data_IF_442271062704
#
_entry.id   IF_442271062704
#
_cell.length_a   1.000
_cell.length_b   1.000
_cell.length_c   1.000
_cell.angle_alpha   90.00
_cell.angle_beta   90.00
_cell.angle_gamma   90.00
#
_symmetry.space_group_name_H-M   'P 1'
#
loop_
_entity.id
_entity.type
_entity.pdbx_description
1 polymer ?
#
# COMPACT_ATOMS: atom_id res chain seq x y z
N UNK A 1 53.05 15.43 2.95
CA UNK A 1 53.25 14.00 2.38
C UNK A 1 51.97 13.01 1.81
N UNK A 2 52.43 13.57 0.86
CA UNK A 2 51.77 12.93 -0.34
C UNK A 2 51.16 11.38 -0.29
N UNK A 3 49.84 10.66 0.86
CA UNK A 3 49.63 9.66 -0.17
C UNK A 3 49.10 9.26 -1.57
N UNK A 4 49.52 8.94 -2.76
CA UNK A 4 49.09 8.50 -3.97
C UNK A 4 47.53 7.78 -3.59
N UNK A 5 46.71 8.03 -4.46
CA UNK A 5 46.00 7.13 -5.24
C UNK A 5 46.35 6.18 -5.77
N UNK A 6 46.39 5.21 -5.64
CA UNK A 6 46.33 3.41 -5.95
C UNK A 6 45.11 3.28 -7.20
N UNK A 7 45.02 3.88 -8.14
CA UNK A 7 44.19 3.09 -9.04
C UNK A 7 44.02 1.42 -9.00
N UNK A 8 43.31 0.72 -7.94
CA UNK A 8 43.27 -0.70 -8.57
C UNK A 8 42.31 -1.36 -9.46
N UNK A 9 42.03 -1.05 -10.18
CA UNK A 9 40.77 -1.96 -11.15
C UNK A 9 40.46 -3.07 -10.39
N UNK A 10 39.26 -2.41 -9.60
CA UNK A 10 38.89 -3.64 -8.85
C UNK A 10 38.00 -4.49 -9.41
N UNK A 11 38.22 -5.62 -9.80
CA UNK A 11 37.13 -6.56 -10.51
C UNK A 11 35.52 -6.68 -9.38
N UNK A 12 34.88 -7.17 -10.41
CA UNK A 12 33.51 -7.23 -10.12
C UNK A 12 32.99 -7.41 -8.48
N UNK A 13 33.75 -8.37 -8.10
CA UNK A 13 33.87 -9.44 -6.67
C UNK A 13 33.90 -8.30 -5.18
N UNK A 14 34.90 -7.94 -5.81
CA UNK A 14 35.61 -6.45 -4.60
C UNK A 14 34.62 -5.57 -4.50
N UNK A 15 33.52 -5.03 -4.89
CA UNK A 15 32.47 -4.19 -5.05
C UNK A 15 31.07 -4.25 -4.26
N UNK A 16 30.97 -5.68 -4.22
CA UNK A 16 29.53 -6.05 -4.05
C UNK A 16 30.43 -7.11 -2.13
N UNK A 17 31.44 -7.00 -1.72
CA UNK A 17 31.69 -7.20 -0.60
C UNK A 17 32.13 -5.72 -0.31
N UNK A 18 32.37 -4.83 -0.04
CA UNK A 18 32.57 -3.54 0.17
C UNK A 18 31.19 -2.96 0.81
N UNK A 19 30.35 -2.90 -0.29
CA UNK A 19 29.06 -2.69 0.37
C UNK A 19 28.38 -3.41 1.01
N UNK A 20 28.61 -4.75 0.86
CA UNK A 20 27.64 -5.69 1.96
C UNK A 20 28.50 -5.38 3.70
N UNK A 21 29.68 -5.14 3.45
CA UNK A 21 30.38 -4.98 4.83
C UNK A 21 29.71 -3.38 5.54
N UNK A 22 29.43 -2.69 4.97
CA UNK A 22 29.36 -1.23 5.14
C UNK A 22 27.62 -1.54 5.65
N UNK A 23 26.71 -1.77 4.82
CA UNK A 23 25.12 -2.21 5.74
C UNK A 23 25.54 -3.45 6.44
N UNK A 24 26.40 -3.86 6.58
CA UNK A 24 26.35 -5.47 8.11
C UNK A 24 26.41 -4.11 8.98
N UNK A 25 27.71 -3.27 8.67
CA UNK A 25 28.15 -2.28 9.98
C UNK A 25 27.08 -1.59 10.44
N UNK A 26 26.30 -0.56 9.56
CA UNK A 26 25.19 0.19 9.88
C UNK A 26 24.24 -1.19 10.61
N UNK A 27 23.79 -1.83 10.04
CA UNK A 27 22.65 -3.08 10.58
C UNK A 27 23.02 -3.24 12.35
N UNK A 28 24.60 -3.46 12.63
CA UNK A 28 24.91 -4.12 13.65
C UNK A 28 24.73 -2.52 14.72
N UNK A 29 25.26 -1.49 14.38
CA UNK A 29 25.43 -0.54 15.02
C UNK A 29 23.78 -0.03 14.94
N UNK A 30 22.89 -0.29 14.45
CA UNK A 30 21.51 0.16 15.00
C UNK A 30 21.14 -0.81 16.01
N UNK A 31 21.30 -2.21 15.54
CA UNK A 31 20.93 -3.63 16.66
C UNK A 31 20.92 -3.29 17.84
N UNK A 32 22.95 -2.25 18.40
CA UNK A 32 23.19 -2.38 19.28
C UNK A 32 21.99 -0.52 20.18
N UNK A 33 22.14 0.32 19.11
CA UNK A 33 20.57 1.62 19.36
C UNK A 33 19.62 1.13 20.18
N UNK A 34 18.99 0.04 19.50
CA UNK A 34 17.61 -0.32 19.47
C UNK A 34 17.71 -1.07 20.75
N UNK A 35 19.01 -1.64 21.14
CA UNK A 35 19.31 -2.46 22.59
C UNK A 35 19.28 -1.36 24.28
N UNK A 36 20.49 -0.38 23.10
CA UNK A 36 20.66 0.72 24.43
C UNK A 36 19.52 1.80 25.04
N UNK A 37 18.32 1.65 23.99
CA UNK A 37 17.14 2.81 23.75
C UNK A 37 15.69 1.79 23.90
N UNK A 38 15.31 1.32 25.19
CA UNK A 38 14.28 0.97 25.78
C UNK A 38 12.58 1.87 25.01
N UNK A 39 13.28 2.95 24.94
CA UNK A 39 11.94 3.72 25.07
C UNK A 39 11.59 4.30 23.65
N UNK A 40 12.22 3.46 22.46
CA UNK A 40 12.09 3.87 21.26
C UNK A 40 10.37 3.38 21.01
N UNK A 41 10.01 4.74 20.31
CA UNK A 41 8.27 4.84 19.78
C UNK A 41 7.84 4.54 18.30
N UNK A 42 9.15 5.75 17.74
CA UNK A 42 8.90 5.07 16.09
C UNK A 42 10.47 5.25 15.75
N UNK A 43 10.48 4.41 14.68
CA UNK A 43 11.91 4.05 14.16
C UNK A 43 11.81 3.93 12.59
N UNK A 44 12.71 4.36 11.93
CA UNK A 44 13.03 4.54 10.44
C UNK A 44 14.16 3.89 10.25
N UNK A 45 13.93 2.89 8.98
CA UNK A 45 15.31 1.84 8.45
C UNK A 45 14.84 1.68 7.44
N UNK A 46 16.35 1.06 6.48
CA UNK A 46 16.14 0.52 5.35
C UNK A 46 15.97 -1.06 5.40
N UNK A 47 15.88 -1.48 4.34
CA UNK A 47 14.98 -3.17 4.29
C UNK A 47 16.06 -4.09 5.42
N UNK A 48 15.62 -4.64 6.32
CA UNK A 48 16.32 -5.32 7.48
C UNK A 48 17.37 -6.63 6.67
N UNK A 49 16.91 -7.14 6.02
CA UNK A 49 17.97 -8.46 5.06
C UNK A 49 18.61 -8.32 4.48
N UNK A 50 18.41 -6.70 4.09
CA UNK A 50 19.47 -6.43 3.19
C UNK A 50 18.80 -5.67 1.36
N UNK A 51 19.13 -5.52 0.77
CA UNK A 51 18.53 -4.95 -0.68
C UNK A 51 18.36 -6.49 -1.62
N UNK A 52 17.33 -7.10 -1.71
CA UNK A 52 17.50 -8.19 -2.45
C UNK A 52 18.08 -8.69 -3.28
N UNK A 53 19.34 -10.31 -3.23
CA UNK A 53 19.36 -10.70 -3.81
C UNK A 53 20.29 -12.21 -3.29
N UNK A 54 20.90 -12.41 -1.38
CA UNK A 54 21.39 -13.01 -0.87
C UNK A 54 20.74 -13.43 -0.06
N UNK A 55 19.53 -13.97 0.31
CA UNK A 55 19.34 -14.97 1.77
C UNK A 55 19.94 -15.71 2.75
N UNK A 56 21.10 -15.64 1.86
CA UNK A 56 22.70 -16.67 2.75
C UNK A 56 22.95 -16.02 3.90
N UNK A 57 22.92 -14.68 4.27
CA UNK A 57 23.36 -13.71 5.08
C UNK A 57 22.23 -13.30 6.05
N UNK A 58 22.41 -14.00 7.23
CA UNK A 58 21.33 -13.33 8.18
C UNK A 58 22.39 -12.04 8.69
N UNK A 59 21.64 -10.70 8.48
CA UNK A 59 22.10 -9.57 9.27
C UNK A 59 21.90 -9.45 10.46
N UNK A 60 22.75 -8.59 11.27
CA UNK A 60 22.29 -8.33 12.71
C UNK A 60 21.43 -7.89 13.38
N UNK A 61 20.61 -6.88 12.58
CA UNK A 61 19.31 -6.11 12.71
C UNK A 61 18.21 -6.76 13.05
N UNK A 62 18.16 -7.86 11.37
CA UNK A 62 17.42 -8.65 11.47
C UNK A 62 16.97 -9.78 12.71
N UNK A 63 18.00 -10.33 12.93
CA UNK A 63 18.13 -11.35 13.83
C UNK A 63 17.75 -10.91 15.19
N UNK A 64 18.13 -9.95 15.36
CA UNK A 64 17.53 -8.94 16.66
C UNK A 64 16.34 -8.80 16.85
N UNK A 65 15.20 -8.33 15.54
CA UNK A 65 14.15 -8.07 15.48
C UNK A 65 13.28 -9.43 15.49
N UNK A 66 13.52 -10.51 14.40
CA UNK A 66 12.89 -11.85 14.82
C UNK A 66 12.96 -12.55 16.28
N UNK A 67 14.05 -12.22 17.17
CA UNK A 67 14.16 -12.71 18.60
C UNK A 67 13.06 -11.57 18.90
N UNK A 68 13.02 -10.35 19.09
CA UNK A 68 12.37 -9.51 19.91
C UNK A 68 10.78 -10.08 19.55
N UNK A 69 10.19 -9.91 17.97
CA UNK A 69 9.33 -10.82 17.66
C UNK A 69 8.72 -11.79 18.35
N UNK A 70 9.80 -12.77 18.38
CA UNK A 70 9.34 -13.98 18.61
C UNK A 70 9.01 -14.14 20.33
N UNK A 71 9.38 -13.17 21.05
CA UNK A 71 9.04 -13.32 22.47
C UNK A 71 9.18 -11.74 23.14
N UNK A 72 8.05 -11.25 22.29
CA UNK A 72 8.15 -9.54 22.64
C UNK A 72 7.79 -9.19 24.01
N UNK A 73 7.32 -10.28 25.24
CA UNK A 73 6.91 -9.99 26.81
C UNK A 73 8.84 -9.97 27.36
N UNK A 74 9.50 -10.60 26.56
CA UNK A 74 10.53 -11.44 27.55
C UNK A 74 11.74 -10.26 27.26
N UNK A 75 11.27 -9.56 26.27
CA UNK A 75 12.78 -8.36 25.52
C UNK A 75 12.50 -7.13 26.34
N UNK A 76 13.43 -6.39 26.62
CA UNK A 76 13.32 -4.71 27.16
C UNK A 76 13.40 -3.81 25.85
N UNK A 77 13.56 -4.32 25.33
CA UNK A 77 13.88 -3.16 23.96
C UNK A 77 12.78 -3.22 23.21
N UNK A 78 12.07 -2.23 22.06
CA UNK A 78 10.89 -2.37 21.33
C UNK A 78 9.44 -2.89 21.82
N UNK A 79 9.40 -2.71 23.25
CA UNK A 79 8.16 -2.53 24.13
C UNK A 79 7.63 -1.44 23.62
N UNK A 80 7.93 -0.24 23.75
CA UNK A 80 7.15 1.10 22.99
C UNK A 80 6.83 1.47 21.68
N UNK A 81 7.58 0.21 20.53
CA UNK A 81 7.61 0.56 19.46
C UNK A 81 6.39 0.81 18.56
N UNK A 82 6.13 1.88 18.15
CA UNK A 82 4.75 1.94 17.82
C UNK A 82 4.63 2.54 16.47
N UNK A 83 5.40 2.96 15.71
CA UNK A 83 5.28 3.10 13.94
C UNK A 83 6.89 2.86 13.38
N UNK A 84 7.00 2.28 12.44
CA UNK A 84 7.97 1.53 11.76
C UNK A 84 7.70 1.98 10.61
N UNK A 85 8.93 2.98 9.62
CA UNK A 85 9.16 3.07 8.71
C UNK A 85 9.96 2.86 7.69
N UNK A 86 9.55 1.82 6.93
CA UNK A 86 10.65 0.76 5.94
C UNK A 86 11.37 2.13 4.25
N UNK A 87 12.61 2.43 4.60
CA UNK A 87 12.91 3.27 3.91
C UNK A 87 13.58 2.62 2.67
N UNK A 88 12.57 2.48 1.35
CA UNK A 88 13.11 2.06 0.07
C UNK A 88 13.98 2.45 -0.78
N UNK A 89 15.43 2.18 -0.63
CA UNK A 89 16.72 3.23 -1.07
C UNK A 89 17.61 1.64 -1.25
N UNK A 90 17.95 2.35 -2.43
CA UNK A 90 19.46 1.40 -3.09
C UNK A 90 19.98 2.49 -3.28
N UNK A 91 21.38 2.71 -2.43
CA UNK A 91 22.21 3.42 -2.53
C UNK A 91 23.57 2.74 -3.72
N UNK A 92 23.35 1.72 -4.36
CA UNK A 92 24.11 1.25 -5.36
C UNK A 92 24.34 2.13 -6.88
N UNK A 93 25.55 1.94 -6.87
CA UNK A 93 25.91 2.87 -8.03
C UNK A 93 24.91 2.79 -9.65
N UNK A 94 24.28 1.63 -9.63
CA UNK A 94 23.14 1.11 -10.30
C UNK A 94 21.80 1.12 -10.62
N UNK A 95 21.70 2.08 -9.44
CA UNK A 95 20.79 2.47 -8.71
C UNK A 95 19.86 3.51 -9.74
N UNK A 96 18.87 3.03 -10.84
CA UNK A 96 18.01 4.26 -11.39
C UNK A 96 16.98 4.90 -10.59
N UNK A 97 17.24 5.93 -9.81
CA UNK A 97 16.08 6.72 -9.08
C UNK A 97 15.07 7.17 -9.64
N UNK A 98 14.79 6.82 -10.87
CA UNK A 98 14.09 6.84 -12.15
C UNK A 98 12.78 6.30 -11.77
N UNK A 99 13.44 4.81 -11.28
CA UNK A 99 12.37 3.70 -11.52
C UNK A 99 12.02 3.36 -10.12
N UNK A 100 11.17 2.50 -9.53
CA UNK A 100 10.39 1.91 -8.51
C UNK A 100 11.42 0.95 -7.96
N UNK A 101 11.66 0.61 -6.43
CA UNK A 101 12.69 -0.05 -6.10
C UNK A 101 11.79 -1.01 -5.72
N UNK A 102 12.34 -2.77 -6.01
CA UNK A 102 11.25 -3.90 -5.64
C UNK A 102 11.45 -4.26 -4.06
N UNK A 103 10.87 -4.18 -2.99
CA UNK A 103 10.44 -4.64 -1.61
C UNK A 103 9.40 -5.74 -1.53
N UNK A 104 10.72 -6.29 -0.59
CA UNK A 104 9.70 -7.63 0.41
C UNK A 104 8.71 -6.99 1.95
N UNK A 105 7.86 -6.07 1.45
CA UNK A 105 7.16 -5.38 2.87
C UNK A 105 6.78 -6.36 3.60
N UNK A 106 5.89 -7.10 2.70
CA UNK A 106 5.37 -8.31 3.78
C UNK A 106 6.69 -8.97 4.78
N UNK A 107 7.69 -9.42 3.83
CA UNK A 107 8.63 -9.90 4.59
C UNK A 107 9.19 -8.88 5.88
N UNK A 108 9.23 -7.73 5.70
CA UNK A 108 9.52 -7.04 6.93
C UNK A 108 8.42 -6.86 8.26
N UNK A 109 7.44 -6.61 7.59
CA UNK A 109 5.97 -6.63 8.24
C UNK A 109 6.04 -8.00 9.36
N UNK A 110 6.82 -8.98 9.08
CA UNK A 110 7.09 -10.66 10.20
C UNK A 110 7.71 -9.91 11.35
N UNK A 111 8.57 -8.95 10.90
CA UNK A 111 9.70 -8.63 11.65
C UNK A 111 8.94 -8.18 12.92
N UNK A 112 7.87 -7.16 12.63
CA UNK A 112 7.41 -6.60 13.64
C UNK A 112 5.82 -6.98 14.34
N UNK A 113 5.30 -8.03 13.56
CA UNK A 113 3.59 -8.42 13.48
C UNK A 113 3.44 -8.64 14.69
N UNK A 114 4.24 -9.08 15.80
CA UNK A 114 3.86 -9.62 17.11
C UNK A 114 4.20 -8.54 18.59
N UNK A 115 4.62 -7.78 17.76
CA UNK A 115 5.25 -6.45 18.70
C UNK A 115 4.05 -5.96 19.74
N UNK A 116 4.26 -5.99 20.93
CA UNK A 116 2.97 -5.53 21.60
C UNK A 116 2.30 -4.05 21.26
N UNK A 117 2.94 -2.82 21.31
CA UNK A 117 2.70 -1.71 20.93
C UNK A 117 2.77 -1.50 19.38
N UNK A 118 2.87 -2.04 18.78
CA UNK A 118 3.18 -1.78 17.10
C UNK A 118 1.53 -1.31 16.85
N UNK A 119 1.77 -0.27 15.75
CA UNK A 119 0.66 0.99 15.73
C UNK A 119 0.23 0.97 14.01
N UNK A 120 1.54 1.17 13.87
CA UNK A 120 1.73 1.31 12.02
C UNK A 120 2.78 0.84 11.67
N UNK A 121 2.98 0.81 10.50
CA UNK A 121 3.88 0.65 9.25
C UNK A 121 3.50 1.00 7.87
N UNK A 122 4.39 1.82 7.80
CA UNK A 122 4.58 2.27 6.07
C UNK A 122 5.73 2.24 5.44
N UNK A 123 6.09 2.76 3.82
CA UNK A 123 7.12 2.36 3.32
C UNK A 123 6.72 3.04 1.50
N UNK A 124 7.92 3.98 1.40
CA UNK A 124 7.14 4.35 -0.17
C UNK A 124 7.98 3.63 -1.31
N UNK A 125 7.78 4.13 -2.46
CA UNK A 125 8.65 4.03 -3.67
C UNK A 125 8.76 3.04 -3.77
N UNK A 126 8.30 1.77 -3.34
CA UNK A 126 8.20 0.31 -4.12
C UNK A 126 7.11 -0.42 -4.95
N UNK A 127 8.06 -1.45 -5.85
CA UNK A 127 7.40 -2.31 -6.56
C UNK A 127 7.71 -3.86 -5.83
N UNK A 128 6.69 -4.67 -6.55
CA UNK A 128 6.91 -6.35 -5.65
C UNK A 128 8.15 -6.59 -6.30
N UNK A 129 8.62 -7.02 -5.12
CA UNK A 129 10.16 -7.90 -5.26
C UNK A 129 9.72 -9.35 -5.94
N UNK A 130 9.89 -9.53 -7.37
CA UNK A 130 9.85 -10.44 -8.06
C UNK A 130 10.08 -12.04 -6.93
N UNK A 131 10.83 -11.85 -6.76
CA UNK A 131 11.56 -13.31 -5.68
C UNK A 131 11.03 -13.18 -3.96
N UNK A 132 9.80 -12.16 -4.47
CA UNK A 132 9.16 -12.27 -3.12
C UNK A 132 8.24 -13.00 -2.90
N UNK A 133 8.15 -14.22 -1.36
CA UNK A 133 7.31 -15.54 -1.05
C UNK A 133 6.21 -14.27 -0.74
N UNK A 134 5.06 -14.96 -1.12
CA UNK A 134 3.52 -15.01 -0.59
C UNK A 134 3.14 -15.59 0.53
N UNK A 135 3.08 -15.22 1.62
CA UNK A 135 2.55 -16.18 2.82
C UNK A 135 0.85 -15.55 3.05
N UNK A 136 -0.04 -16.65 2.63
CA UNK A 136 -1.23 -15.96 3.21
C UNK A 136 -1.66 -16.48 4.21
N UNK A 137 -1.32 -15.15 5.51
CA UNK A 137 -1.59 -15.57 7.06
C UNK A 137 -3.17 -14.64 7.61
N UNK A 138 -3.75 -15.00 7.88
CA UNK A 138 -5.39 -14.43 8.06
C UNK A 138 -4.44 -13.84 9.68
N UNK A 139 -4.87 -12.73 9.36
CA UNK A 139 -5.05 -12.15 11.02
C UNK A 139 -3.93 -12.31 12.05
N UNK A 140 -2.71 -12.35 11.67
CA UNK A 140 -1.67 -13.07 12.34
C UNK A 140 -0.50 -11.75 12.57
N UNK A 141 -1.24 -10.63 12.52
CA UNK A 141 -0.52 -8.94 13.21
C UNK A 141 -1.05 -8.46 13.36
N UNK A 142 -0.12 -7.61 14.77
CA UNK A 142 -0.83 -6.72 15.69
C UNK A 142 -0.94 -5.68 15.18
N UNK A 143 -0.38 -5.26 13.90
CA UNK A 143 -0.19 -4.01 12.99
C UNK A 143 -1.67 -3.30 12.66
N UNK A 144 -2.21 -2.24 12.88
CA UNK A 144 -3.19 -1.76 12.08
C UNK A 144 -3.73 -0.59 11.40
N UNK A 145 -2.23 0.11 11.54
CA UNK A 145 -2.15 1.18 10.60
C UNK A 145 -1.55 0.64 9.48
N UNK A 146 -1.33 1.11 7.87
CA UNK A 146 -0.69 0.69 6.80
C UNK A 146 -0.60 1.91 6.26
N UNK A 147 0.04 2.06 5.17
CA UNK A 147 0.59 3.51 4.70
C UNK A 147 1.71 3.04 3.98
N UNK A 148 1.15 2.92 1.97
CA UNK A 148 2.44 2.32 1.30
C UNK A 148 2.04 3.93 0.36
N UNK A 149 2.99 4.56 -0.03
CA UNK A 149 2.95 6.34 -0.90
C UNK A 149 3.69 5.45 -1.70
N UNK A 150 3.21 6.10 -3.17
CA UNK A 150 4.08 6.45 -4.29
C UNK A 150 4.56 5.03 -4.82
N UNK A 151 3.85 3.91 -4.54
CA UNK A 151 4.02 2.78 -4.99
C UNK A 151 3.37 1.94 -5.87
N UNK A 152 4.02 1.00 -7.07
CA UNK A 152 3.64 0.08 -7.89
C UNK A 152 3.38 -1.70 -7.36
N UNK A 153 2.42 -1.58 -6.91
CA UNK A 153 1.83 -3.06 -6.23
C UNK A 153 0.58 -3.49 -6.90
N UNK A 154 0.37 -4.62 -7.52
CA UNK A 154 -0.84 -5.19 -7.54
C UNK A 154 -1.86 -5.79 -6.44
N UNK A 155 -2.92 -5.70 -6.49
CA UNK A 155 -4.31 -5.72 -5.80
C UNK A 155 -3.86 -7.38 -4.70
N UNK A 156 -3.64 -7.80 -5.02
CA UNK A 156 -3.09 -9.11 -4.50
C UNK A 156 -2.25 -9.20 -3.14
N UNK A 157 -0.92 -8.43 -3.35
CA UNK A 157 -0.17 -7.78 -2.67
C UNK A 157 -0.85 -7.34 -1.59
N UNK A 158 -2.11 -6.30 -1.92
CA UNK A 158 -2.53 -5.08 -0.73
C UNK A 158 -3.43 -6.20 0.08
N UNK A 159 -3.89 -7.05 -0.85
CA UNK A 159 -4.90 -7.78 -0.33
C UNK A 159 -4.46 -8.43 0.53
N UNK A 160 -3.17 -9.46 0.23
CA UNK A 160 -2.70 -10.19 1.59
C UNK A 160 -2.24 -9.22 3.05
N UNK A 161 -1.51 -7.96 2.57
CA UNK A 161 -1.32 -7.28 3.87
C UNK A 161 -2.50 -7.03 4.72
N UNK A 162 -3.86 -6.65 4.13
CA UNK A 162 -5.10 -6.20 5.16
C UNK A 162 -5.50 -7.35 5.76
N UNK A 163 -5.22 -8.66 4.46
CA UNK A 163 -5.96 -9.86 5.48
C UNK A 163 -5.00 -9.98 6.82
N UNK A 164 -3.81 -9.98 6.55
CA UNK A 164 -2.70 -10.26 7.51
C UNK A 164 -2.83 -9.71 8.80
N UNK A 165 -3.74 -8.39 8.71
CA UNK A 165 -4.09 -7.65 10.24
C UNK A 165 -5.23 -8.40 10.99
N UNK A 166 -5.09 -8.84 12.39
CA UNK A 166 -5.64 -8.55 13.42
C UNK A 166 -7.39 -7.61 13.28
N UNK A 167 -6.77 -6.62 13.29
CA UNK A 167 -7.73 -5.32 13.57
C UNK A 167 -7.20 -4.20 12.37
N UNK A 168 -7.57 -3.91 11.31
CA UNK A 168 -7.01 -3.15 10.81
C UNK A 168 -8.03 -1.72 10.70
N UNK A 169 -7.42 -0.20 11.10
CA UNK A 169 -7.66 0.88 11.52
C UNK A 169 -7.37 2.22 10.26
N UNK A 170 -6.43 1.86 9.84
CA UNK A 170 -6.17 2.76 8.87
C UNK A 170 -5.68 2.07 7.50
N UNK A 171 -5.99 2.43 6.19
CA UNK A 171 -5.33 2.18 5.32
C UNK A 171 -4.84 2.89 3.93
N UNK A 172 -3.31 3.56 3.70
CA UNK A 172 -3.80 4.56 2.94
C UNK A 172 -2.49 3.82 1.57
N UNK A 173 -2.92 3.93 0.35
CA UNK A 173 -2.39 3.25 -0.67
C UNK A 173 -2.33 4.42 -2.11
N UNK A 174 -0.99 4.35 -2.58
CA UNK A 174 -1.49 5.55 -3.37
C UNK A 174 -0.25 4.98 -4.69
N UNK A 175 -0.39 4.87 -5.52
CA UNK A 175 0.65 5.19 -7.55
C UNK A 175 1.38 6.49 -7.62
N UNK A 176 2.44 6.20 -8.45
CA UNK A 176 3.15 7.22 -9.14
C UNK A 176 4.18 7.35 -8.28
N UNK A 177 4.56 8.75 -8.91
CA UNK A 177 6.19 9.61 -8.30
C UNK A 177 7.17 8.87 -8.75
N UNK A 178 7.71 7.45 -9.62
CA UNK A 178 8.34 6.63 -10.36
C UNK A 178 7.75 6.42 -11.48
N UNK A 179 8.46 5.97 -12.69
CA UNK A 179 8.53 4.96 -13.52
C UNK A 179 8.45 3.41 -13.18
N UNK A 180 7.67 2.76 -14.01
CA UNK A 180 8.06 1.46 -14.03
C UNK A 180 9.27 1.05 -14.82
N UNK A 181 10.13 -0.06 -14.99
CA UNK A 181 11.32 -0.60 -15.61
C UNK A 181 10.59 -1.36 -17.09
N UNK A 182 9.79 -2.01 -16.91
CA UNK A 182 9.28 -2.34 -18.16
C UNK A 182 8.06 -1.53 -19.14
N UNK A 183 7.56 -0.46 -18.23
CA UNK A 183 6.43 0.51 -18.82
C UNK A 183 5.63 -0.35 -18.86
N UNK A 184 5.27 -1.31 -17.78
CA UNK A 184 3.85 -2.00 -17.76
C UNK A 184 2.95 -1.24 -16.28
N UNK A 185 1.79 -1.52 -15.89
CA UNK A 185 1.36 -1.44 -14.40
C UNK A 185 0.95 -2.88 -13.39
N UNK A 186 1.28 -2.73 -12.59
CA UNK A 186 0.42 -3.92 -11.75
C UNK A 186 -1.12 -4.09 -11.90
N UNK A 187 -1.48 -5.42 -12.02
CA UNK A 187 -3.26 -4.99 -12.17
C UNK A 187 -3.92 -4.94 -10.72
N UNK A 188 -4.29 -4.11 -10.47
CA UNK A 188 -5.28 -3.48 -9.41
C UNK A 188 -7.00 -3.97 -9.90
N UNK A 189 -6.99 -5.00 -8.73
CA UNK A 189 -8.70 -5.90 -9.27
C UNK A 189 -9.06 -5.02 -7.98
N UNK A 190 -10.50 -4.11 -8.33
CA UNK A 190 -11.15 -3.08 -6.83
C UNK A 190 -12.26 -3.79 -6.03
N UNK A 191 -12.25 -5.51 -6.92
CA UNK A 191 -13.47 -6.33 -6.07
C UNK A 191 -12.54 -6.90 -5.32
N UNK A 192 -11.41 -7.45 -5.78
CA UNK A 192 -10.94 -8.75 -4.39
C UNK A 192 -10.13 -7.53 -3.49
N UNK A 193 -9.85 -5.91 -3.76
CA UNK A 193 -9.38 -5.40 -2.78
C UNK A 193 -10.53 -4.92 -1.57
N UNK A 194 -11.75 -4.67 -2.61
CA UNK A 194 -12.95 -4.34 -1.14
C UNK A 194 -13.12 -6.01 -0.66
N UNK A 195 -12.88 -7.16 -1.09
CA UNK A 195 -13.18 -8.04 -0.42
C UNK A 195 -12.63 -8.53 0.38
N UNK A 196 -11.07 -8.23 0.54
CA UNK A 196 -10.28 -8.33 1.49
C UNK A 196 -10.56 -7.34 2.66
N UNK A 197 -10.77 -6.18 2.02
CA UNK A 197 -11.56 -4.96 2.95
C UNK A 197 -12.16 -5.18 4.27
N UNK A 198 -13.96 -6.42 3.47
CA UNK A 198 -14.66 -6.62 4.31
C UNK A 198 -14.44 -7.27 5.36
N UNK A 199 -13.35 -7.73 5.56
CA UNK A 199 -12.85 -8.57 6.93
C UNK A 199 -12.92 -7.57 8.20
N UNK A 200 -12.79 -6.04 8.05
CA UNK A 200 -12.19 -5.45 8.88
C UNK A 200 -13.56 -3.85 8.65
N UNK A 201 -15.05 -4.33 8.02
CA UNK A 201 -16.26 -3.60 8.29
C UNK A 201 -16.48 -2.29 9.79
N UNK A 202 -15.61 -3.05 10.62
CA UNK A 202 -16.51 -2.88 11.86
C UNK A 202 -14.85 -2.12 12.74
N UNK A 203 -14.09 -1.71 11.95
CA UNK A 203 -12.76 -1.72 12.50
C UNK A 203 -12.20 -0.80 11.76
N UNK A 204 -12.14 -0.55 10.02
CA UNK A 204 -11.63 0.62 9.00
C UNK A 204 -11.93 1.96 9.36
N UNK A 205 -11.68 3.00 10.26
CA UNK A 205 -11.42 4.60 10.33
C UNK A 205 -11.32 5.42 8.91
N UNK A 206 -10.33 4.78 8.20
CA UNK A 206 -9.30 5.76 7.63
C UNK A 206 -8.86 4.91 6.25
N UNK A 207 -9.77 5.09 5.11
CA UNK A 207 -9.81 4.77 4.03
C UNK A 207 -8.62 5.65 3.05
N UNK A 208 -7.36 5.66 2.62
CA UNK A 208 -7.19 6.32 1.67
C UNK A 208 -6.64 5.72 0.48
N UNK A 209 -7.57 5.65 -0.77
CA UNK A 209 -6.74 4.64 -1.95
C UNK A 209 -6.55 5.89 -3.45
N UNK A 210 -5.14 6.16 -3.92
CA UNK A 210 -5.53 7.14 -4.97
C UNK A 210 -4.39 5.80 -5.83
N UNK A 211 -5.23 5.49 -6.43
CA UNK A 211 -4.78 4.35 -7.91
C UNK A 211 -5.72 4.11 -8.99
N UNK A 212 -6.88 4.91 -8.80
CA UNK A 212 -8.04 4.71 -10.29
C UNK A 212 -7.19 5.02 -11.77
N UNK A 213 -6.29 5.52 -11.75
CA UNK A 213 -5.92 6.18 -13.13
C UNK A 213 -5.16 4.85 -13.84
N UNK A 214 -4.61 3.84 -13.26
CA UNK A 214 -4.05 2.71 -13.54
C UNK A 214 -5.66 1.57 -13.59
N UNK A 215 -6.45 1.55 -13.12
CA UNK A 215 -7.73 0.44 -13.40
C UNK A 215 -8.63 0.74 -14.61
N UNK A 216 -7.75 0.69 -15.99
CA UNK A 216 -8.47 0.51 -17.16
C UNK A 216 -9.92 0.15 -17.06
N UNK A 217 -10.44 -1.03 -16.38
CA UNK A 217 -11.35 -1.61 -16.40
C UNK A 217 -12.35 -1.09 -15.99
N UNK A 218 -12.06 0.30 -15.41
CA UNK A 218 -13.30 1.53 -15.00
C UNK A 218 -13.50 2.02 -16.04
N UNK A 219 -12.80 2.19 -17.72
CA UNK A 219 -13.41 2.60 -19.05
C UNK A 219 -14.26 2.29 -19.65
N UNK A 220 -14.68 0.29 -19.40
CA UNK A 220 -15.81 -0.35 -19.89
C UNK A 220 -17.42 0.09 -19.04
N UNK A 221 -17.91 0.86 -19.46
CA UNK A 221 -19.15 1.44 -19.79
C UNK A 221 -20.15 0.55 -19.48
N UNK A 222 -20.32 -1.04 -20.22
CA UNK A 222 -21.22 -2.15 -19.56
C UNK A 222 -20.85 -2.57 -18.40
N UNK A 223 -21.94 -2.27 -17.21
CA UNK A 223 -21.87 -2.74 -15.76
C UNK A 223 -21.61 -4.35 -15.69
N UNK A 224 -22.24 -5.06 -16.89
CA UNK A 224 -22.03 -6.54 -16.66
C UNK A 224 -20.31 -7.14 -17.00
N UNK A 225 -20.40 -6.27 -18.57
CA UNK A 225 -19.00 -6.74 -18.84
C UNK A 225 -17.58 -6.50 -18.05
N UNK A 226 -17.91 -4.70 -17.38
CA UNK A 226 -16.61 -4.54 -15.95
C UNK A 226 -17.20 -5.74 -15.18
N UNK A 227 -17.90 -6.18 -14.28
CA UNK A 227 -18.05 -7.42 -13.19
C UNK A 227 -17.22 -8.65 -14.01
N UNK A 228 -17.52 -9.10 -14.99
CA UNK A 228 -16.95 -9.93 -15.65
C UNK A 228 -15.11 -10.01 -15.58
N UNK A 229 -14.83 -8.74 -16.20
CA UNK A 229 -13.67 -8.53 -16.05
C UNK A 229 -12.88 -8.63 -14.69
N UNK A 230 -13.71 -8.07 -13.96
CA UNK A 230 -13.03 -7.91 -12.06
C UNK A 230 -13.29 -9.40 -12.28
N UNK A 231 -13.72 -10.34 -12.28
CA UNK A 231 -14.44 -12.41 -12.22
C UNK A 231 -13.48 -12.46 -12.62
N UNK A 232 -12.20 -12.06 -13.98
CA UNK A 232 -11.48 -12.82 -14.30
C UNK A 232 -10.20 -12.52 -14.23
N UNK A 233 -9.57 -11.25 -13.81
CA UNK A 233 -8.38 -11.33 -13.89
C UNK A 233 -7.96 -10.97 -12.26
N UNK A 234 -7.02 -10.81 -11.44
CA UNK A 234 -7.05 -10.61 -9.74
C UNK A 234 -8.14 -11.95 -9.00
N UNK A 235 -8.62 -12.74 -9.58
CA UNK A 235 -9.72 -13.27 -8.91
C UNK A 235 -9.64 -14.95 -8.81
N UNK A 236 -9.94 -15.86 -8.22
CA UNK A 236 -10.42 -17.21 -8.26
C UNK A 236 -10.35 -17.79 -9.41
N UNK A 237 -10.75 -17.01 -10.50
CA UNK A 237 -11.05 -17.60 -11.90
C UNK A 237 -9.78 -17.51 -13.01
N UNK A 238 -9.04 -16.55 -12.34
CA UNK A 238 -7.87 -15.89 -13.31
C UNK A 238 -7.15 -17.92 -13.16
N UNK A 239 -6.21 -17.80 -14.65
CA UNK A 239 -5.87 -18.58 -14.97
C UNK A 239 -4.06 -18.85 -14.84
N UNK A 240 -3.43 -19.36 -14.51
CA UNK A 240 -2.26 -19.33 -14.35
C UNK A 240 -1.72 -19.30 -13.03
N UNK A 241 -2.92 -18.81 -12.02
CA UNK A 241 -2.67 -18.69 -11.07
C UNK A 241 -1.92 -19.82 -9.71
N UNK A 242 -1.04 -19.97 -8.85
CA UNK A 242 -0.39 -21.32 -8.06
C UNK A 242 -1.70 -21.56 -6.75
N UNK A 243 -1.92 -22.63 -6.71
CA UNK A 243 -2.57 -23.36 -5.52
C UNK A 243 -2.93 -22.42 -4.40
N UNK A 244 -1.55 -21.62 -3.58
CA UNK A 244 -1.66 -21.25 -2.76
C UNK A 244 -2.65 -19.42 -2.85
N UNK A 245 -2.39 -18.77 -3.85
CA UNK A 245 -3.04 -17.74 -4.53
C UNK A 245 -4.31 -17.91 -4.79
N UNK A 246 -4.58 -19.12 -5.45
CA UNK A 246 -5.91 -19.60 -5.57
C UNK A 246 -7.09 -19.58 -4.56
N UNK A 247 -6.32 -20.36 -3.22
CA UNK A 247 -6.93 -20.35 -1.97
C UNK A 247 -6.90 -19.26 -1.10
N UNK A 248 -6.11 -18.58 -1.44
CA UNK A 248 -6.44 -16.76 -0.74
C UNK A 248 -7.65 -16.34 -1.96
N UNK A 249 -7.26 -16.31 -2.78
CA UNK A 249 -8.71 -15.88 -3.49
C UNK A 249 -10.09 -16.84 -3.30
N UNK A 250 -10.24 -17.69 -2.92
CA UNK A 250 -11.43 -18.16 -2.61
C UNK A 250 -12.00 -17.78 -1.83
N UNK A 251 -10.70 -17.89 -0.16
CA UNK A 251 -11.05 -17.09 1.16
C UNK A 251 -11.52 -15.64 1.11
N UNK A 252 -10.83 -15.13 0.69
CA UNK A 252 -11.47 -13.38 0.63
C UNK A 252 -12.89 -13.35 -0.38
N UNK A 253 -13.50 -14.07 -1.34
CA UNK A 253 -14.06 -14.31 -2.26
C UNK A 253 -15.66 -14.53 -1.82
N UNK A 254 -15.79 -15.23 -0.38
CA UNK A 254 -16.38 -15.38 0.41
C UNK A 254 -16.99 -14.07 1.21
N UNK A 255 -16.35 -13.24 1.20
CA UNK A 255 -16.40 -11.72 1.66
C UNK A 255 -17.13 -10.78 0.56
N UNK A 256 -18.38 -9.98 0.87
CA UNK A 256 -18.88 -9.22 0.37
C UNK A 256 -19.29 -7.83 1.38
N UNK A 257 -19.86 -6.61 0.63
CA UNK A 257 -20.18 -5.84 0.82
C UNK A 257 -20.34 -4.40 0.50
N UNK A 258 -21.25 -3.44 0.67
CA UNK A 258 -20.88 -1.75 0.28
C UNK A 258 -20.00 -0.99 1.25
N UNK A 259 -19.80 -0.30 0.96
CA UNK A 259 -19.40 1.01 1.53
C UNK A 259 -19.93 1.58 3.26
N UNK A 260 -21.51 1.34 2.78
CA UNK A 260 -22.39 1.56 3.93
C UNK A 260 -21.65 0.72 4.88
N UNK A 261 -21.73 0.08 5.09
CA UNK A 261 -21.46 -1.55 6.00
C UNK A 261 -20.35 -1.44 6.51
N UNK A 262 -18.96 -0.21 6.46
CA UNK A 262 -18.33 0.44 6.83
C UNK A 262 -18.42 1.23 7.97
N UNK A 263 -18.93 0.69 9.13
CA UNK A 263 -20.02 1.59 10.13
C UNK A 263 -18.83 2.48 11.52
N UNK A 264 -17.36 1.91 11.02
CA UNK A 264 -16.04 2.44 11.85
C UNK A 264 -15.37 3.74 10.84
N UNK A 265 -15.99 4.05 9.91
CA UNK A 265 -15.33 4.42 8.83
C UNK A 265 -15.93 6.00 8.57
N UNK A 266 -14.88 7.21 9.28
CA UNK A 266 -14.60 8.28 8.93
C UNK A 266 -14.27 9.30 7.99
N UNK A 267 -12.45 9.30 7.32
CA UNK A 267 -12.37 9.50 6.66
C UNK A 267 -12.10 8.55 5.42
N UNK A 268 -12.94 8.77 4.26
CA UNK A 268 -12.54 8.15 2.55
C UNK A 268 -12.16 9.43 1.70
N UNK A 269 -10.96 8.39 1.12
CA UNK A 269 -10.63 9.33 -0.40
C UNK A 269 -10.38 8.55 -1.10
N UNK A 270 -11.15 8.60 -2.20
CA UNK A 270 -11.07 7.61 -3.62
C UNK A 270 -11.41 8.33 -5.07
N UNK A 271 -10.47 7.61 -5.55
CA UNK A 271 -11.32 7.84 -7.18
C UNK A 271 -12.44 7.94 -7.57
N UNK A 272 -13.46 8.66 -7.94
CA UNK A 272 -14.55 9.08 -8.57
C UNK A 272 -15.36 7.85 -9.20
N UNK A 273 -14.70 6.62 -9.69
CA UNK A 273 -15.32 5.51 -10.16
C UNK A 273 -15.15 4.64 -9.32
N UNK A 274 -14.36 4.25 -8.80
CA UNK A 274 -13.79 3.28 -7.67
C UNK A 274 -15.00 3.50 -6.58
N UNK A 275 -15.03 5.39 -6.08
CA UNK A 275 -16.28 5.20 -4.95
C UNK A 275 -17.42 4.84 -5.68
N UNK A 276 -18.22 5.08 -6.48
CA UNK A 276 -19.23 4.76 -6.84
C UNK A 276 -19.11 2.91 -6.82
N UNK A 277 -18.49 2.37 -7.15
CA UNK A 277 -18.00 0.79 -7.42
C UNK A 277 -18.75 0.09 -6.15
N UNK A 278 -17.70 0.84 -5.30
CA UNK A 278 -17.59 0.46 -3.62
C UNK A 278 -18.68 0.94 -3.40
N UNK A 279 -19.76 1.91 -3.52
CA UNK A 279 -20.69 2.43 -2.96
C UNK A 279 -21.58 1.53 -3.38
N UNK A 280 -22.03 1.04 -4.88
CA UNK A 280 -22.84 0.10 -5.23
C UNK A 280 -22.48 -1.28 -4.26
N UNK A 281 -21.17 -1.49 -4.27
CA UNK A 281 -21.01 -2.81 -3.06
C UNK A 281 -20.07 -4.26 -3.92
N UNK A 282 -19.89 -5.20 -3.25
CA UNK A 282 -19.33 -6.54 -3.88
C UNK A 282 -19.96 -7.19 -3.43
N UNK A 283 -20.61 -8.02 -4.20
CA UNK A 283 -21.44 -9.66 -3.74
C UNK A 283 -20.26 -11.19 -3.84
N UNK A 284 -21.04 -11.68 -3.95
CA UNK A 284 -20.59 -12.95 -4.54
C UNK A 284 -20.99 -13.17 -5.73
N UNK A 285 -20.53 -14.40 -6.81
CA UNK A 285 -21.23 -14.54 -8.33
C UNK A 285 -22.62 -15.28 -7.87
N UNK A 286 -24.09 -15.35 -8.90
CA UNK A 286 -23.19 -14.11 -10.71
C UNK A 286 -23.65 -12.49 -10.13
N UNK A 287 -23.33 -11.80 -11.55
CA UNK A 287 -23.82 -11.11 -11.62
C UNK A 287 -25.16 -10.38 -11.09
N UNK A 288 -25.50 -9.30 -10.74
CA UNK A 288 -26.78 -8.68 -10.81
C UNK A 288 -27.02 -7.26 -11.09
N UNK A 289 -27.61 -6.72 -11.74
CA UNK A 289 -27.82 -5.56 -12.38
C UNK A 289 -28.51 -4.83 -10.84
N UNK A 290 -27.86 -4.03 -10.91
CA UNK A 290 -27.98 -3.27 -9.38
C UNK A 290 -29.24 -2.20 -9.99
N UNK A 291 -29.92 -1.68 -9.03
CA UNK A 291 -30.73 -0.56 -9.52
C UNK A 291 -30.20 0.85 -9.68
N UNK A 292 -30.78 2.26 -9.63
CA UNK A 292 -30.35 3.21 -9.42
C UNK A 292 -29.40 3.46 -8.19
N UNK A 293 -27.95 3.84 -8.51
CA UNK A 293 -27.39 3.50 -7.02
C UNK A 293 -27.72 4.97 -6.91
N UNK A 294 -27.83 4.98 -5.59
CA UNK A 294 -27.84 6.83 -4.91
C UNK A 294 -26.58 6.69 -3.96
N UNK A 295 -25.61 7.15 -4.18
CA UNK A 295 -24.07 7.44 -3.58
C UNK A 295 -24.48 7.90 -2.12
N UNK A 296 -25.85 8.63 -1.93
CA UNK A 296 -26.19 9.40 -0.41
C UNK A 296 -26.80 8.05 0.56
N UNK A 297 -27.04 7.65 -0.13
CA UNK A 297 -27.80 6.45 0.58
C UNK A 297 -26.58 5.10 0.33
N UNK A 298 -25.47 5.37 0.39
CA UNK A 298 -24.71 3.90 -0.15
C UNK A 298 -23.44 4.46 1.24
N UNK A 299 -23.07 6.10 1.86
CA UNK A 299 -22.19 6.81 2.58
C UNK A 299 -22.71 5.66 3.78
N UNK A 300 -21.43 5.60 4.46
CA UNK A 300 -21.15 4.88 6.00
C UNK A 300 -22.03 5.95 6.80
N UNK A 301 -22.43 5.94 8.19
CA UNK A 301 -22.98 6.60 8.75
C UNK A 301 -22.63 7.33 9.65
N UNK A 302 -21.21 7.24 10.17
CA UNK A 302 -20.25 7.93 10.98
C UNK A 302 -19.23 8.79 9.80
N UNK A 303 -19.55 8.95 8.41
CA UNK A 303 -18.32 9.40 7.39
C UNK A 303 -18.45 11.01 8.41
N UNK A 304 -16.96 11.33 8.20
CA UNK A 304 -17.06 13.02 8.57
C UNK A 304 -16.16 13.88 7.82
N UNK A 305 -15.21 13.02 6.73
CA UNK A 305 -14.66 13.65 5.79
C UNK A 305 -14.53 12.63 4.34
N UNK A 306 -14.81 13.12 3.15
CA UNK A 306 -14.80 12.34 1.88
C UNK A 306 -14.07 13.48 0.60
N UNK A 307 -13.36 12.76 0.24
CA UNK A 307 -12.38 13.51 -0.94
C UNK A 307 -12.44 12.45 -2.15
N UNK A 308 -13.08 13.11 -2.93
CA UNK A 308 -12.79 12.55 -4.28
C UNK A 308 -11.92 13.14 -4.97
N UNK A 309 -11.33 12.26 -5.80
CA UNK A 309 -10.18 12.18 -7.16
C UNK A 309 -10.68 12.47 -8.46
N UNK A 310 -9.61 12.42 -9.60
CA UNK A 310 -10.39 12.96 -11.02
C UNK A 310 -11.55 12.97 -11.40
N UNK A 311 -12.64 13.63 -10.49
CA UNK A 311 -14.02 13.95 -10.61
C UNK A 311 -13.58 15.37 -11.43
N UNK A 312 -14.45 15.68 -12.74
CA UNK A 312 -14.36 16.88 -13.00
C UNK A 312 -15.79 17.14 -13.88
N UNK A 313 -16.77 18.16 -13.74
CA UNK A 313 -17.87 18.47 -13.76
C UNK A 313 -18.02 18.48 -15.06
N UNK A 314 -19.46 18.13 -15.72
CA UNK A 314 -19.86 18.32 -17.23
C UNK A 314 -19.06 16.95 -18.25
N UNK A 315 -18.31 16.25 -17.59
CA UNK A 315 -17.80 14.72 -18.54
C UNK A 315 -18.44 13.90 -18.30
N UNK A 316 -19.20 13.57 -17.64
CA UNK A 316 -19.77 12.89 -17.21
C UNK A 316 -21.45 13.00 -16.41
N UNK A 317 -22.48 12.47 -16.84
CA UNK A 317 -23.99 13.21 -16.38
C UNK A 317 -24.06 12.55 -14.85
N UNK A 318 -23.95 11.65 -15.20
CA UNK A 318 -24.35 10.30 -14.33
C UNK A 318 -23.15 10.98 -13.11
N UNK A 319 -22.00 11.23 -12.93
CA UNK A 319 -21.25 11.06 -11.98
C UNK A 319 -21.88 13.01 -11.19
N UNK A 320 -21.79 13.60 -12.02
CA UNK A 320 -22.63 14.97 -12.15
C UNK A 320 -24.00 15.18 -11.11
N UNK A 321 -24.48 14.39 -11.73
CA UNK A 321 -25.85 13.58 -10.46
C UNK A 321 -25.73 13.11 -9.57
N UNK A 322 -24.88 12.29 -9.10
CA UNK A 322 -24.45 11.72 -7.97
C UNK A 322 -24.17 13.21 -7.17
N UNK A 323 -23.37 13.71 -7.62
CA UNK A 323 -22.30 14.55 -6.43
C UNK A 323 -22.84 15.76 -6.44
N UNK A 324 -23.95 16.52 -7.18
CA UNK A 324 -25.16 17.30 -6.83
C UNK A 324 -26.08 16.92 -5.92
N UNK A 325 -26.21 15.44 -5.69
CA UNK A 325 -27.17 14.59 -5.26
C UNK A 325 -26.31 15.00 -3.82
N UNK A 326 -25.00 14.30 -3.75
CA UNK A 326 -24.31 14.44 -2.39
C UNK A 326 -24.29 15.85 -1.62
N UNK A 327 -24.22 17.08 -2.69
CA UNK A 327 -23.94 18.38 -1.76
C UNK A 327 -25.36 18.80 -1.37
N UNK A 328 -26.38 18.79 -2.05
CA UNK A 328 -27.60 18.44 -1.64
C UNK A 328 -27.90 18.42 -0.31
N UNK A 329 -27.69 16.99 -0.35
CA UNK A 329 -27.46 15.85 1.41
C UNK A 329 -26.93 16.31 1.76
N UNK A 330 -25.49 16.98 1.85
CA UNK A 330 -24.26 17.30 3.06
C UNK A 330 -25.08 19.20 3.09
N UNK A 331 -25.95 19.47 2.74
CA UNK A 331 -26.69 21.03 3.06
C UNK A 331 -27.68 20.59 3.62
N UNK A 332 -28.30 19.57 4.05
CA UNK A 332 -29.65 19.55 4.52
C UNK A 332 -28.81 18.92 5.90
N UNK A 333 -28.04 19.16 6.26
CA UNK A 333 -27.61 18.47 8.33
C UNK A 333 -27.94 17.86 8.17
N UNK A 334 -28.57 16.93 7.50
CA UNK A 334 -28.43 15.04 7.82
C UNK A 334 -27.51 13.93 7.63
N UNK A 335 -26.12 15.07 7.43
CA UNK A 335 -24.75 14.02 7.23
C UNK A 335 -23.99 14.24 8.16
N UNK A 336 -23.55 13.43 8.51
CA UNK A 336 -22.30 13.63 9.83
C UNK A 336 -20.71 14.03 8.97
N UNK A 337 -20.88 14.39 7.82
CA UNK A 337 -20.27 14.95 7.06
C UNK A 337 -19.31 16.08 7.15
N UNK A 338 -18.05 16.31 7.84
CA UNK A 338 -18.04 17.95 7.97
C UNK A 338 -16.90 18.56 6.87
N UNK A 339 -16.58 17.76 5.62
CA UNK A 339 -15.62 18.10 4.91
C UNK A 339 -15.70 17.51 3.66
N UNK A 340 -15.84 17.98 2.82
CA UNK A 340 -16.23 17.41 0.91
C UNK A 340 -14.37 18.10 0.46
N UNK A 341 -14.39 16.98 -0.58
CA UNK A 341 -13.25 17.69 -1.58
C UNK A 341 -13.08 16.86 -2.70
N UNK A 342 -13.15 17.99 -3.79
CA UNK A 342 -12.52 17.18 -5.16
C UNK A 342 -14.15 17.17 -6.05
N UNK A 343 -15.26 18.20 -5.72
CA UNK A 343 -16.14 18.37 -6.60
C UNK A 343 -16.28 19.62 -6.53
N UNK A 344 -15.98 20.59 -5.77
CA UNK A 344 -15.99 22.10 -6.54
C UNK A 344 -14.96 22.43 -7.49
N UNK A 345 -13.65 22.06 -6.73
CA UNK A 345 -12.20 21.73 -7.31
C UNK A 345 -11.83 20.42 -8.21
N UNK A 346 -10.86 20.45 -9.08
CA UNK A 346 -10.39 18.69 -9.91
C UNK A 346 -9.29 18.69 -8.90
N UNK A 347 -9.22 17.83 -8.46
CA UNK A 347 -7.68 16.89 -7.34
C UNK A 347 -8.03 15.32 -8.52
N UNK A 348 -6.55 15.59 -8.92
CA UNK A 348 -5.80 14.58 -10.07
C UNK A 348 -5.84 13.41 -9.18
N UNK A 349 -6.29 12.22 -10.12
CA UNK A 349 -5.81 10.79 -9.39
C UNK A 349 -3.97 11.06 -9.82
N UNK A 350 -3.42 10.19 -8.87
CA UNK A 350 -1.89 10.09 -8.82
C UNK A 350 -1.85 8.98 -10.30
N UNK A 351 -0.54 9.25 -10.59
CA UNK A 351 -0.45 8.89 -12.44
C UNK A 351 1.34 8.77 -11.89
N UNK A 352 1.43 7.26 -12.44
CA UNK A 352 3.45 6.75 -12.81
C UNK A 352 3.55 7.47 -13.59
N UNK A 353 5.08 8.02 -13.76
CA UNK A 353 5.56 8.35 -15.04
C UNK A 353 5.81 8.14 -15.87
N UNK A 354 5.65 8.57 -17.34
CA UNK A 354 5.74 7.72 -18.32
C UNK A 354 7.02 7.81 -18.64
N UNK A 355 7.59 9.04 -19.19
CA UNK A 355 8.74 9.44 -19.58
C UNK A 355 9.46 10.06 -18.68
N UNK A 356 10.49 9.24 -17.74
CA UNK A 356 11.27 10.13 -16.84
C UNK A 356 12.68 10.45 -17.21
N UNK A 357 13.00 10.77 -18.62
CA UNK A 357 13.87 11.06 -19.26
C UNK A 357 13.29 12.31 -19.15
N UNK A 358 12.06 12.93 -19.52
CA UNK A 358 11.70 13.96 -19.69
C UNK A 358 11.17 14.77 -19.21
N UNK A 359 10.47 13.86 -18.07
CA UNK A 359 9.29 14.30 -16.75
C UNK A 359 10.30 14.35 -15.79
N UNK A 360 11.57 14.90 -15.32
CA UNK A 360 12.09 14.35 -13.96
C UNK A 360 11.27 15.10 -12.55
N UNK A 361 10.96 16.22 -13.26
CA UNK A 361 10.18 17.16 -12.10
C UNK A 361 9.10 16.68 -11.52
N UNK A 362 8.28 15.30 -12.38
CA UNK A 362 7.60 14.79 -11.78
C UNK A 362 7.66 13.25 -10.55
N UNK A 363 9.07 13.30 -10.74
CA UNK A 363 9.54 12.39 -10.36
C UNK A 363 9.75 12.81 -8.35
N UNK A 364 9.27 11.55 -7.50
CA UNK A 364 8.74 11.70 -6.08
C UNK A 364 10.44 11.41 -5.55
N UNK A 365 10.69 12.62 -4.44
CA UNK A 365 11.64 12.11 -3.60
C UNK A 365 11.54 12.09 -2.44
N UNK A 366 12.47 11.09 -1.22
CA UNK A 366 12.47 11.17 -0.09
C UNK A 366 12.94 12.29 0.57
N UNK A 367 13.30 13.18 -0.28
CA UNK A 367 13.88 14.66 -0.06
C UNK A 367 12.63 15.84 0.70
N UNK A 368 11.30 15.32 0.21
CA UNK A 368 10.06 15.59 0.13
C UNK A 368 9.46 15.39 1.66
N UNK A 369 9.79 14.03 2.64
CA UNK A 369 9.54 13.74 3.82
C UNK A 369 10.95 14.28 4.67
N UNK A 370 11.63 14.47 4.21
CA UNK A 370 13.03 15.35 4.84
C UNK A 370 14.32 14.31 5.00
N UNK A 371 14.32 13.16 4.40
CA UNK A 371 15.32 12.28 3.88
C UNK A 371 16.35 13.26 2.95
N UNK A 372 17.46 13.85 2.84
CA UNK A 372 18.19 14.48 2.09
C UNK A 372 19.51 13.28 1.48
N UNK A 373 19.47 13.55 0.04
CA UNK A 373 20.54 12.42 -0.45
C UNK A 373 21.62 13.44 0.00
N UNK A 374 22.75 12.27 0.71
CA UNK A 374 24.21 12.96 0.81
C UNK A 374 25.16 12.41 -0.53
#
# INVERSE_FOLDING_TARGET
MLMQRMEKTATFGNYRYRESLGTFITQALTAILIVVSPNVVTMALTHPSGSSCNHAIDFPLAQLLRQANASPENKPFLRNLRNVYVINKNDSTWSDGRFYLPMDLSGCLRLFNNLLSIESVGADLMEEDPNGKFEFKEKCSNIRKLSIHHSSVNSLYLANLIWSCRILKEFQYSIGGRASRDGGFPIFNPKAFIKALCAHKKTLEILDIDAENEISTFEIDDEEERDQEFNHHGSPSESGIGDETYTFYKSIWTYGGSLKEFVALKRLSLGINFLLYFAAGVSGEPYQKRGELALVDCLPVGLEYLCIRGYQKGEKEEHDRQMDALMKFCKSGSSQLKEIKGIDELIPNAESVKDPDNDDHLLWSLEEIGYESD
#
